data_IF_829612726147
#
_entry.id   IF_829612726147
#
_cell.length_a   1.000
_cell.length_b   1.000
_cell.length_c   1.000
_cell.angle_alpha   90.00
_cell.angle_beta   90.00
_cell.angle_gamma   90.00
#
_symmetry.space_group_name_H-M   'P 1'
#
loop_
_entity.id
_entity.type
_entity.pdbx_description
1 polymer ?
#
# COMPACT_ATOMS: atom_id res chain seq x y z
N UNK A 1 1.25 -12.25 8.63
CA UNK A 1 0.70 -11.14 7.99
C UNK A 1 -0.90 -10.78 7.69
N UNK A 2 -1.61 -11.56 6.96
CA UNK A 2 -2.89 -11.51 7.07
C UNK A 2 -3.45 -11.22 8.18
N UNK A 3 -4.73 -10.29 8.14
CA UNK A 3 -5.43 -10.02 9.12
C UNK A 3 -5.97 -11.24 9.50
N UNK A 4 -5.91 -11.54 11.14
CA UNK A 4 -6.28 -13.26 12.07
C UNK A 4 -7.98 -12.63 11.92
N UNK A 5 -8.75 -13.41 11.27
CA UNK A 5 -10.18 -13.32 10.99
C UNK A 5 -10.96 -14.03 11.98
N UNK A 6 -10.73 -14.55 12.90
CA UNK A 6 -11.12 -15.12 14.26
C UNK A 6 -10.60 -13.74 15.55
N UNK A 7 -9.70 -13.32 15.30
CA UNK A 7 -9.08 -11.90 16.12
C UNK A 7 -10.12 -10.79 15.52
N UNK A 8 -10.83 -10.41 14.38
CA UNK A 8 -11.87 -9.69 13.83
C UNK A 8 -13.40 -9.41 14.41
N UNK A 9 -13.82 -11.36 14.62
CA UNK A 9 -14.88 -11.53 14.98
C UNK A 9 -14.56 -11.13 16.81
N UNK A 10 -13.70 -11.53 17.30
CA UNK A 10 -13.97 -11.16 18.34
C UNK A 10 -13.81 -9.58 19.43
N UNK A 11 -13.61 -9.01 17.77
CA UNK A 11 -13.32 -7.45 17.99
C UNK A 11 -14.47 -7.00 18.16
N UNK A 12 -15.40 -6.79 17.02
CA UNK A 12 -17.05 -7.10 17.18
C UNK A 12 -17.75 -6.63 18.36
N UNK A 13 -18.44 -5.60 18.20
CA UNK A 13 -19.40 -5.25 19.38
C UNK A 13 -20.59 -4.20 18.74
N UNK A 14 -21.43 -3.88 19.19
CA UNK A 14 -22.43 -3.10 18.87
C UNK A 14 -22.65 -1.99 18.37
N UNK A 15 -21.14 -1.18 18.81
CA UNK A 15 -20.99 -0.02 17.70
C UNK A 15 -19.93 -0.08 16.72
N UNK A 16 -20.19 -1.46 16.13
CA UNK A 16 -19.44 -1.39 15.31
C UNK A 16 -20.36 -1.56 13.93
N UNK A 17 -19.82 -0.44 12.68
CA UNK A 17 -20.72 -0.45 11.44
C UNK A 17 -20.11 -1.08 10.06
N UNK A 18 -18.85 -1.28 10.17
CA UNK A 18 -17.73 -2.10 9.24
C UNK A 18 -16.69 -2.76 9.75
N UNK A 19 -16.48 -3.89 8.39
CA UNK A 19 -14.99 -4.31 8.81
C UNK A 19 -14.46 -4.08 7.27
N UNK A 20 -12.92 -3.78 7.73
CA UNK A 20 -11.73 -3.48 6.27
C UNK A 20 -10.77 -4.37 5.88
N UNK A 21 -10.75 -4.87 4.61
CA UNK A 21 -9.81 -5.73 4.73
C UNK A 21 -9.02 -5.20 3.22
N UNK A 22 -7.66 -5.27 3.03
CA UNK A 22 -6.75 -4.80 2.01
C UNK A 22 -6.36 -5.59 0.71
N UNK A 23 -6.27 -5.45 -0.25
CA UNK A 23 -6.14 -6.25 -1.33
C UNK A 23 -5.42 -5.03 -2.47
N UNK A 24 -3.58 -5.21 -2.25
CA UNK A 24 -3.03 -5.41 -0.92
C UNK A 24 -2.54 -3.99 0.10
N UNK A 25 -2.30 -4.74 1.24
CA UNK A 25 -1.93 -3.99 2.25
C UNK A 25 -0.21 -3.15 1.95
N UNK A 26 -0.39 -1.61 2.19
CA UNK A 26 0.87 -1.33 1.93
C UNK A 26 1.81 -1.67 2.88
N UNK A 27 2.18 -2.17 4.24
CA UNK A 27 3.10 -2.39 4.47
C UNK A 27 4.04 -3.48 3.77
N UNK A 28 3.25 -4.93 3.49
CA UNK A 28 3.66 -6.13 3.38
C UNK A 28 3.18 -6.43 2.07
N UNK A 29 2.45 -6.08 1.51
CA UNK A 29 2.17 -5.86 0.11
C UNK A 29 0.68 -7.76 -0.19
N UNK A 30 0.58 -8.00 1.11
CA UNK A 30 -0.10 -9.35 1.31
C UNK A 30 -1.27 -8.82 1.29
N UNK A 31 -2.61 -9.41 0.20
CA UNK A 31 -3.82 -9.62 0.35
C UNK A 31 -4.38 -10.11 1.51
N UNK A 32 -5.33 -9.72 2.23
CA UNK A 32 -6.36 -10.15 3.48
C UNK A 32 -7.19 -11.18 2.49
N UNK A 33 -7.72 -11.98 3.32
CA UNK A 33 -8.81 -13.23 2.92
C UNK A 33 -10.28 -12.26 3.00
N UNK A 34 -10.58 -11.48 1.79
CA UNK A 34 -12.06 -11.03 1.73
C UNK A 34 -12.99 -11.68 1.97
N UNK A 35 -13.23 -13.10 1.33
CA UNK A 35 -14.31 -13.57 1.37
C UNK A 35 -14.96 -14.27 2.96
N UNK A 36 -14.13 -14.53 3.69
CA UNK A 36 -14.57 -14.67 5.16
C UNK A 36 -15.01 -14.01 5.58
N UNK A 37 -14.06 -12.19 5.63
CA UNK A 37 -14.64 -11.01 5.96
C UNK A 37 -15.56 -10.05 5.90
N UNK A 38 -16.09 -10.40 4.72
CA UNK A 38 -17.35 -10.21 4.08
C UNK A 38 -18.33 -11.10 4.62
N UNK A 39 -18.27 -12.51 5.03
CA UNK A 39 -19.66 -13.28 5.22
C UNK A 39 -19.81 -12.98 6.57
N UNK A 40 -18.47 -12.83 7.47
CA UNK A 40 -18.39 -12.07 9.02
C UNK A 40 -19.01 -10.38 8.89
N UNK A 41 -19.02 -9.54 7.92
CA UNK A 41 -19.84 -8.59 8.01
C UNK A 41 -21.41 -8.80 7.52
N UNK A 42 -21.62 -9.46 6.71
CA UNK A 42 -23.43 -10.40 6.28
C UNK A 42 -23.54 -10.63 7.80
N UNK A 43 -22.90 -11.52 8.45
CA UNK A 43 -23.49 -12.26 9.25
C UNK A 43 -24.13 -11.10 10.66
N UNK A 44 -23.21 -10.51 10.77
CA UNK A 44 -23.98 -9.08 11.46
C UNK A 44 -24.45 -7.81 11.27
N UNK A 45 -24.59 -7.73 9.84
CA UNK A 45 -25.57 -6.62 9.05
C UNK A 45 -24.81 -5.42 9.37
N UNK A 46 -23.28 -5.64 8.98
CA UNK A 46 -22.05 -4.27 8.81
C UNK A 46 -21.92 -4.55 7.76
N UNK A 47 -21.14 -2.91 7.26
CA UNK A 47 -20.45 -3.04 5.93
C UNK A 47 -19.37 -3.33 5.78
N UNK A 48 -18.95 -3.99 4.66
CA UNK A 48 -17.43 -4.91 4.10
C UNK A 48 -16.69 -3.43 3.13
N UNK A 49 -15.46 -3.06 3.71
CA UNK A 49 -14.69 -2.21 3.02
C UNK A 49 -13.43 -2.70 2.43
N UNK A 50 -13.49 -3.00 1.07
CA UNK A 50 -11.88 -3.75 0.59
C UNK A 50 -11.23 -2.08 0.08
N UNK A 51 -10.15 -2.56 1.20
CA UNK A 51 -9.17 -1.27 0.48
C UNK A 51 -7.89 -2.05 -0.85
N UNK A 52 -8.41 -1.25 -1.90
CA UNK A 52 -7.78 -1.48 -3.39
C UNK A 52 -7.31 -0.08 -3.98
N UNK A 53 -6.54 0.33 -2.80
CA UNK A 53 -6.16 2.06 -2.99
C UNK A 53 -5.08 1.27 -3.81
N UNK A 54 -3.77 0.62 -2.68
CA UNK A 54 -2.64 0.49 -3.38
C UNK A 54 -3.17 -0.68 -4.75
N UNK A 55 -3.83 -1.98 -4.63
CA UNK A 55 -3.74 -2.60 -5.63
C UNK A 55 -4.20 -2.35 -7.12
N UNK A 56 -5.18 -1.02 -6.83
CA UNK A 56 -4.97 -0.01 -8.03
C UNK A 56 -5.60 -1.58 -8.84
N UNK A 57 -4.80 -0.59 -10.35
CA UNK A 57 -5.25 -1.65 -11.65
C UNK A 57 -4.18 -2.61 -12.03
N UNK A 58 -4.08 -2.96 -11.04
CA UNK A 58 -2.77 -4.34 -10.84
C UNK A 58 -3.81 -5.53 -10.42
N UNK A 59 -4.05 -6.04 -9.38
CA UNK A 59 -4.90 -7.00 -8.37
C UNK A 59 -5.96 -7.75 -9.31
N UNK A 60 -7.29 -6.82 -10.05
CA UNK A 60 -7.41 -6.99 -11.18
C UNK A 60 -6.97 -8.12 -12.17
N UNK A 61 -6.37 -7.52 -12.68
CA UNK A 61 -5.44 -8.13 -13.87
C UNK A 61 -4.16 -9.68 -13.33
N UNK A 62 -4.47 -9.84 -12.31
CA UNK A 62 -3.20 -10.64 -12.09
C UNK A 62 -3.45 -12.36 -12.60
N UNK A 63 -4.69 -12.03 -12.63
CA UNK A 63 -5.19 -13.72 -13.17
C UNK A 63 -5.30 -14.18 -14.59
N UNK A 64 -5.18 -12.67 -15.03
CA UNK A 64 -5.02 -12.68 -16.92
C UNK A 64 -3.56 -12.79 -16.99
N UNK A 65 -2.75 -11.93 -16.13
CA UNK A 65 -1.36 -11.92 -16.34
C UNK A 65 -0.86 -13.12 -16.19
N UNK A 66 -1.67 -13.90 -15.38
CA UNK A 66 -0.56 -15.52 -15.45
C UNK A 66 -0.13 -15.91 -13.79
N UNK A 67 -0.78 -15.03 -13.04
CA UNK A 67 -0.21 -14.73 -11.90
C UNK A 67 -1.19 -15.31 -10.37
N UNK A 68 -0.90 -15.53 -9.57
CA UNK A 68 -1.80 -15.98 -8.19
C UNK A 68 -2.74 -14.84 -8.04
N UNK A 69 -4.04 -14.73 -7.51
CA UNK A 69 -4.88 -14.01 -7.11
C UNK A 69 -5.52 -14.75 -5.89
N UNK A 70 -6.11 -13.34 -5.33
CA UNK A 70 -7.51 -13.80 -4.70
C UNK A 70 -8.85 -13.26 -4.99
N UNK A 71 -9.58 -13.34 -4.69
CA UNK A 71 -10.92 -12.62 -4.69
C UNK A 71 -11.24 -11.68 -3.65
N UNK A 72 -11.70 -10.66 -4.08
CA UNK A 72 -11.40 -9.11 -3.47
C UNK A 72 -12.68 -8.29 -4.13
N UNK A 73 -13.57 -8.75 -5.06
CA UNK A 73 -14.41 -7.29 -5.10
C UNK A 73 -15.74 -7.44 -5.17
N UNK A 74 -16.55 -7.08 -6.04
CA UNK A 74 -18.03 -7.23 -5.83
C UNK A 74 -18.53 -8.63 -5.93
N UNK A 75 -17.49 -8.96 -6.55
CA UNK A 75 -18.20 -10.88 -6.85
C UNK A 75 -18.40 -11.23 -5.58
N UNK A 76 -17.65 -11.05 -4.23
CA UNK A 76 -18.08 -11.42 -2.93
C UNK A 76 -18.95 -10.78 -2.37
N UNK A 77 -20.15 -11.36 -1.98
CA UNK A 77 -21.42 -11.60 -1.67
C UNK A 77 -21.03 -11.08 0.27
N UNK A 78 -21.57 -9.73 0.50
CA UNK A 78 -21.52 -8.68 1.69
C UNK A 78 -19.75 -7.93 1.66
N UNK A 79 -19.80 -8.03 0.42
CA UNK A 79 -18.70 -6.77 -0.04
C UNK A 79 -19.22 -5.27 -0.22
N UNK A 80 -19.19 -4.47 0.39
CA UNK A 80 -20.29 -3.27 0.41
C UNK A 80 -19.80 -2.17 -0.65
N UNK A 81 -18.46 -1.91 -0.44
CA UNK A 81 -17.51 -0.68 -0.70
C UNK A 81 -15.90 -1.10 -0.96
N UNK A 82 -15.36 -0.19 -2.17
CA UNK A 82 -14.14 -0.50 -2.61
C UNK A 82 -13.57 0.82 -2.86
N UNK A 83 -12.15 1.08 -2.28
CA UNK A 83 -11.65 2.02 -3.10
C UNK A 83 -10.43 1.59 -3.52
N UNK A 84 -9.95 2.36 -4.93
CA UNK A 84 -9.40 2.11 -5.96
C UNK A 84 -8.87 3.84 -6.61
N UNK A 85 -7.18 3.43 -6.05
CA UNK A 85 -6.48 4.50 -6.60
C UNK A 85 -6.05 4.48 -8.21
N UNK A 86 -6.85 5.57 -9.01
CA UNK A 86 -6.37 5.84 -10.38
C UNK A 86 -4.82 6.60 -10.50
N UNK A 87 -4.55 7.36 -9.36
CA UNK A 87 -3.19 7.98 -9.53
C UNK A 87 -2.19 7.49 -9.01
N UNK A 88 -2.26 6.13 -8.78
CA UNK A 88 -0.95 4.80 -8.85
C UNK A 88 -0.68 4.16 -9.85
N UNK A 89 -1.24 3.11 -9.85
CA UNK A 89 -1.27 2.03 -10.82
C UNK A 89 -1.99 2.22 -12.02
N UNK A 90 -3.31 2.84 -11.95
CA UNK A 90 -3.93 3.60 -12.85
C UNK A 90 -3.11 4.74 -14.32
N UNK A 91 -1.86 4.78 -13.80
CA UNK A 91 -1.62 5.88 -14.44
C UNK A 91 -1.54 7.32 -14.48
N UNK A 92 -3.07 7.55 -13.68
CA UNK A 92 -3.41 8.86 -13.85
C UNK A 92 -2.39 9.87 -13.30
N UNK A 93 -2.72 11.35 -13.54
CA UNK A 93 -1.96 12.06 -12.69
C UNK A 93 -2.60 12.47 -11.18
N UNK A 94 -1.75 12.86 -10.29
CA UNK A 94 -1.67 13.05 -8.94
C UNK A 94 -2.61 13.84 -8.58
N UNK A 95 -3.67 13.05 -7.73
CA UNK A 95 -4.82 13.70 -7.16
C UNK A 95 -6.23 13.12 -7.52
N UNK A 96 -6.08 11.94 -8.09
CA UNK A 96 -7.46 11.11 -9.02
C UNK A 96 -7.65 10.03 -7.56
N UNK A 97 -8.47 9.61 -7.52
CA UNK A 97 -8.93 8.01 -6.43
C UNK A 97 -10.46 7.79 -6.79
N UNK A 98 -11.22 6.13 -6.92
CA UNK A 98 -12.16 6.52 -7.02
C UNK A 98 -12.65 5.43 -5.89
N UNK A 99 -13.93 5.77 -5.33
CA UNK A 99 -14.63 5.04 -4.00
C UNK A 99 -16.09 4.44 -4.63
N UNK A 100 -15.90 3.30 -4.39
CA UNK A 100 -17.35 2.39 -5.14
C UNK A 100 -17.93 1.83 -4.24
N UNK A 101 -19.40 2.04 -4.36
CA UNK A 101 -20.13 1.49 -3.46
C UNK A 101 -20.98 -0.15 -4.42
N UNK A 102 -21.43 -0.82 -3.76
CA UNK A 102 -22.32 -1.64 -4.26
C UNK A 102 -23.81 -1.35 -4.67
N UNK A 103 -24.03 -0.72 -3.76
CA UNK A 103 -25.65 0.04 -4.01
C UNK A 103 -25.52 1.50 -3.53
N UNK A 104 -26.59 1.64 -4.18
CA UNK A 104 -26.99 3.33 -4.46
C UNK A 104 -27.49 3.93 -2.94
N UNK A 105 -27.86 3.21 -1.88
CA UNK A 105 -28.76 3.40 -0.47
C UNK A 105 -27.52 3.26 0.39
N UNK A 106 -26.14 2.53 0.15
CA UNK A 106 -25.23 3.21 1.00
C UNK A 106 -24.55 4.97 0.61
N UNK A 107 -24.13 4.56 -0.95
CA UNK A 107 -23.46 6.06 -1.44
C UNK A 107 -24.36 7.47 -0.99
N UNK A 108 -25.65 7.08 -1.12
CA UNK A 108 -26.54 8.48 -0.56
C UNK A 108 -25.74 9.19 0.69
N UNK A 109 -25.08 8.36 1.67
CA UNK A 109 -24.78 8.70 3.21
C UNK A 109 -23.76 9.65 2.72
N UNK A 110 -22.58 9.62 1.39
CA UNK A 110 -21.72 9.94 1.60
C UNK A 110 -21.88 11.93 0.81
N UNK A 111 -23.21 12.07 0.39
CA UNK A 111 -23.50 13.17 -0.10
C UNK A 111 -23.45 14.19 1.34
N UNK A 112 -23.10 15.74 0.82
CA UNK A 112 -23.15 16.94 1.56
C UNK A 112 -24.33 17.27 0.54
N UNK A 113 -25.60 17.82 1.65
CA UNK A 113 -26.89 18.52 0.45
C UNK A 113 -27.36 19.34 1.93
N UNK A 114 -27.39 20.53 1.63
CA UNK A 114 -27.68 21.94 2.00
C UNK A 114 -28.89 22.61 1.42
N UNK A 115 -30.15 22.46 1.65
CA UNK A 115 -31.52 23.14 0.93
C UNK A 115 -31.87 24.66 1.14
N UNK A 116 -31.22 25.01 2.78
CA UNK A 116 -31.76 25.90 3.08
C UNK A 116 -31.09 26.96 3.09
N UNK A 117 -29.97 27.10 2.47
CA UNK A 117 -28.86 28.14 2.45
C UNK A 117 -28.93 29.12 1.28
N UNK A 118 -29.04 30.62 1.99
CA UNK A 118 -29.24 31.84 0.53
C UNK A 118 -28.29 31.81 -0.20
N UNK A 119 -26.97 30.93 -0.68
CA UNK A 119 -26.93 31.02 -1.71
C UNK A 119 -27.55 29.86 -2.61
N UNK A 120 -28.91 29.31 -2.38
CA UNK A 120 -29.49 28.37 -2.96
C UNK A 120 -29.21 27.22 -2.88
N UNK A 121 -29.56 25.87 -3.19
CA UNK A 121 -29.46 24.33 -2.96
C UNK A 121 -28.37 24.09 -3.17
N UNK A 122 -27.32 23.67 -2.32
CA UNK A 122 -26.10 23.47 -2.16
C UNK A 122 -26.09 21.67 -2.19
N UNK A 123 -25.52 21.02 -3.25
CA UNK A 123 -24.83 19.44 -2.93
C UNK A 123 -23.64 19.01 -3.21
N UNK A 124 -23.21 18.13 -2.76
CA UNK A 124 -21.53 17.84 -2.94
C UNK A 124 -21.77 15.84 -3.08
N UNK A 125 -21.11 15.66 -4.37
CA UNK A 125 -20.90 13.86 -3.88
C UNK A 125 -20.08 13.61 -3.30
N UNK A 126 -18.61 14.54 -2.38
CA UNK A 126 -17.74 14.11 -1.73
C UNK A 126 -17.66 15.32 -0.44
N UNK A 127 -15.92 15.32 -0.45
CA UNK A 127 -15.55 16.29 0.68
C UNK A 127 -15.19 17.84 -0.09
N UNK A 128 -14.91 18.05 -1.05
CA UNK A 128 -14.66 19.11 -1.99
C UNK A 128 -16.03 19.48 -2.44
N UNK A 129 -16.23 21.25 -2.33
CA UNK A 129 -16.71 21.75 -3.62
C UNK A 129 -15.99 22.22 -4.81
N UNK A 130 -15.72 23.25 -4.86
CA UNK A 130 -14.13 23.27 -6.75
C UNK A 130 -13.56 22.11 -6.50
N UNK A 131 -13.55 21.75 -7.55
CA UNK A 131 -12.75 20.18 -8.05
C UNK A 131 -11.47 20.79 -9.48
N UNK A 132 -10.21 20.32 -9.46
CA UNK A 132 -9.52 20.39 -10.25
C UNK A 132 -10.02 19.78 -11.47
N UNK A 133 -11.02 20.34 -12.40
CA UNK A 133 -11.42 19.18 -13.05
C UNK A 133 -10.19 18.12 -14.71
N UNK A 134 -9.56 19.26 -14.57
CA UNK A 134 -7.96 18.53 -15.75
C UNK A 134 -7.68 17.16 -15.17
N UNK A 135 -7.60 17.44 -13.43
CA UNK A 135 -7.15 15.68 -13.36
C UNK A 135 -8.32 14.88 -13.54
N UNK A 136 -9.28 15.00 -13.47
CA UNK A 136 -10.47 13.77 -13.88
C UNK A 136 -10.15 13.76 -15.40
N UNK A 137 -10.04 14.51 -16.12
CA UNK A 137 -10.15 14.14 -18.06
C UNK A 137 -8.61 13.41 -17.97
N UNK A 138 -7.16 13.70 -17.22
CA UNK A 138 -6.07 13.31 -17.51
C UNK A 138 -6.28 11.65 -16.71
N UNK A 139 -7.18 11.72 -15.48
CA UNK A 139 -7.52 9.99 -15.45
C UNK A 139 -7.99 9.38 -16.56
N UNK A 140 -9.29 10.33 -17.28
CA UNK A 140 -9.52 9.48 -17.94
C UNK A 140 -8.85 9.08 -19.53
N UNK A 141 -8.41 10.24 -19.98
CA UNK A 141 -7.27 10.10 -21.19
C UNK A 141 -6.10 8.67 -20.50
N UNK A 142 -5.62 8.69 -19.77
CA UNK A 142 -4.60 7.98 -19.02
C UNK A 142 -5.55 6.35 -19.30
N UNK A 143 -7.17 6.26 -18.88
CA UNK A 143 -7.85 4.77 -19.18
C UNK A 143 -7.68 4.30 -20.19
N UNK A 144 -8.11 5.91 -21.11
CA UNK A 144 -8.43 5.28 -22.39
C UNK A 144 -7.10 4.90 -23.43
N UNK A 145 -6.28 5.49 -23.02
CA UNK A 145 -5.00 5.16 -23.61
C UNK A 145 -4.10 4.24 -23.66
N UNK A 146 -4.40 3.45 -21.72
CA UNK A 146 -3.41 2.03 -21.68
C UNK A 146 -4.50 1.33 -21.64
N UNK A 147 -5.71 1.17 -21.55
CA UNK A 147 -7.14 0.14 -22.17
C UNK A 147 -6.50 -1.23 -21.67
N UNK A 148 -7.00 -2.29 -21.43
CA UNK A 148 -7.51 -3.62 -20.86
C UNK A 148 -5.97 -3.98 -21.07
N UNK A 149 -5.46 -3.93 -22.65
CA UNK A 149 -4.37 -4.55 -23.20
C UNK A 149 -2.83 -4.35 -21.95
N UNK A 150 -3.11 -2.37 -22.30
CA UNK A 150 -1.94 -1.87 -21.17
C UNK A 150 -1.55 -2.15 -19.88
N UNK A 151 -2.52 -2.23 -19.36
CA UNK A 151 -2.77 -2.60 -17.73
C UNK A 151 -2.90 -4.24 -17.53
N UNK A 152 -2.70 -4.84 -18.47
CA UNK A 152 -2.41 -6.30 -18.26
C UNK A 152 -1.04 -6.57 -18.41
N UNK A 153 -0.50 -6.25 -19.66
CA UNK A 153 0.81 -5.65 -19.73
C UNK A 153 1.63 -5.06 -19.06
N UNK A 154 1.25 -3.99 -18.20
CA UNK A 154 2.25 -3.27 -17.22
C UNK A 154 2.18 -4.11 -15.91
N UNK A 155 0.77 -4.93 -16.18
CA UNK A 155 0.95 -5.85 -14.35
C UNK A 155 1.50 -6.91 -14.95
N UNK A 156 2.07 -7.45 -16.35
CA UNK A 156 3.79 -8.91 -15.96
C UNK A 156 4.19 -8.01 -16.21
N UNK A 157 4.87 -6.77 -16.16
CA UNK A 157 5.84 -6.22 -16.44
C UNK A 157 6.20 -5.84 -14.82
N UNK A 158 5.49 -5.52 -13.88
CA UNK A 158 5.65 -4.69 -12.62
C UNK A 158 5.91 -5.76 -11.81
N UNK A 159 4.96 -6.81 -11.70
CA UNK A 159 4.74 -8.62 -10.78
C UNK A 159 6.13 -9.15 -10.91
N UNK A 160 6.34 -9.27 -12.26
CA UNK A 160 7.27 -9.86 -12.72
C UNK A 160 8.87 -9.30 -12.14
N UNK A 161 8.95 -8.46 -12.19
CA UNK A 161 9.98 -7.26 -11.61
C UNK A 161 10.35 -7.39 -10.28
N UNK A 162 9.20 -7.30 -9.31
CA UNK A 162 8.97 -7.56 -8.16
C UNK A 162 9.22 -9.22 -7.55
N UNK A 163 8.35 -9.70 -8.45
CA UNK A 163 9.22 -11.34 -8.38
C UNK A 163 10.85 -11.39 -8.82
N UNK A 164 11.68 -10.93 -9.51
CA UNK A 164 13.14 -11.03 -9.65
C UNK A 164 13.58 -10.06 -8.33
N UNK A 165 12.91 -9.41 -8.19
CA UNK A 165 13.83 -8.83 -6.52
C UNK A 165 13.05 -9.77 -5.54
N UNK A 166 12.38 -10.56 -5.06
CA UNK A 166 11.94 -11.36 -4.32
C UNK A 166 13.00 -12.52 -4.63
N UNK A 167 13.16 -13.20 -5.31
CA UNK A 167 14.08 -14.28 -5.79
C UNK A 167 15.72 -13.87 -5.55
N UNK A 168 15.86 -12.64 -5.67
CA UNK A 168 17.43 -11.76 -4.87
C UNK A 168 17.36 -11.95 -3.80
N UNK A 169 16.05 -11.08 -2.94
CA UNK A 169 16.23 -11.04 -1.60
C UNK A 169 16.17 -12.73 -1.15
N UNK A 170 15.79 -13.57 -1.34
CA UNK A 170 15.58 -14.93 -1.21
C UNK A 170 16.83 -15.50 -1.39
N UNK A 171 17.71 -15.06 -2.58
CA UNK A 171 19.26 -15.55 -2.47
C UNK A 171 20.07 -15.45 -1.61
N UNK A 172 19.63 -14.51 -0.39
CA UNK A 172 20.63 -13.98 0.64
C UNK A 172 19.77 -14.28 1.85
N UNK A 173 21.01 -15.54 2.43
CA UNK A 173 20.73 -16.11 3.41
C UNK A 173 20.49 -15.13 4.85
N UNK A 174 20.57 -13.79 4.96
CA UNK A 174 20.83 -13.03 6.19
C UNK A 174 19.72 -12.59 6.06
N UNK A 175 18.53 -12.66 4.70
CA UNK A 175 17.08 -11.67 4.24
C UNK A 175 16.16 -12.95 4.25
N UNK A 176 14.77 -12.20 4.17
CA UNK A 176 13.69 -12.86 4.09
C UNK A 176 12.80 -11.97 3.59
N UNK A 177 11.67 -12.62 3.08
CA UNK A 177 10.34 -11.91 2.63
C UNK A 177 9.85 -11.98 3.71
N UNK A 178 8.85 -10.68 3.90
CA UNK A 178 7.48 -10.85 4.83
C UNK A 178 6.83 -11.21 4.42
N UNK A 179 5.98 -12.16 4.91
CA UNK A 179 4.66 -12.50 4.64
C UNK A 179 4.32 -13.05 3.22
N UNK A 180 3.63 -13.46 2.02
CA UNK A 180 3.54 -13.64 0.75
C UNK A 180 2.78 -12.53 0.09
N UNK A 181 3.25 -11.68 -0.62
CA UNK A 181 3.03 -10.72 -1.39
C UNK A 181 2.74 -11.10 -2.85
N UNK A 182 1.59 -11.03 -3.07
CA UNK A 182 0.88 -11.51 -4.72
C UNK A 182 1.10 -10.57 -5.78
N UNK A 183 1.29 -9.14 -5.44
CA UNK A 183 1.20 -7.93 -5.98
C UNK A 183 2.51 -7.26 -6.32
N UNK A 184 1.82 -5.48 -6.51
CA UNK A 184 3.27 -4.83 -6.57
C UNK A 184 4.50 -4.25 -5.55
N UNK A 185 3.92 -4.84 -4.34
CA UNK A 185 4.56 -4.62 -3.30
C UNK A 185 5.46 -5.79 -2.60
N UNK A 186 6.93 -5.50 -2.19
CA UNK A 186 7.50 -6.40 -1.46
C UNK A 186 7.98 -6.16 -0.82
N UNK A 187 7.44 -6.52 1.15
CA UNK A 187 8.77 -5.91 2.20
C UNK A 187 10.23 -7.29 2.74
N UNK A 188 10.73 -6.95 3.02
CA UNK A 188 11.86 -8.01 3.39
C UNK A 188 12.49 -7.66 4.61
N UNK A 189 12.95 -8.23 5.37
CA UNK A 189 13.71 -8.52 6.65
C UNK A 189 14.77 -8.58 6.46
N UNK A 190 15.73 -8.75 7.88
CA UNK A 190 16.93 -8.80 7.76
C UNK A 190 16.80 -10.49 9.08
N UNK A 191 18.22 -11.14 9.14
CA UNK A 191 18.12 -11.54 10.63
C UNK A 191 19.07 -11.26 11.58
N UNK A 192 19.27 -11.79 12.83
CA UNK A 192 20.32 -11.12 13.25
C UNK A 192 21.34 -11.97 13.06
N UNK A 193 22.35 -11.13 13.39
CA UNK A 193 23.07 -10.05 13.50
C UNK A 193 23.20 -8.82 12.81
N UNK A 194 22.15 -9.21 11.70
CA UNK A 194 22.26 -7.93 10.92
C UNK A 194 21.16 -6.90 10.87
N UNK A 195 21.37 -5.66 10.56
CA UNK A 195 20.02 -4.91 11.08
C UNK A 195 19.86 -4.75 9.63
N UNK A 196 18.19 -4.54 9.72
CA UNK A 196 17.52 -4.39 8.19
C UNK A 196 17.74 -2.48 7.56
N UNK A 197 17.81 -1.37 8.60
CA UNK A 197 18.15 -0.49 8.67
C UNK A 197 19.07 0.60 8.24
N UNK A 198 20.21 -0.54 8.28
CA UNK A 198 21.32 -0.34 8.02
C UNK A 198 21.94 -0.57 6.19
N UNK A 199 21.34 -1.78 6.01
CA UNK A 199 21.12 -2.61 4.97
C UNK A 199 20.32 -1.31 3.69
N UNK A 200 19.40 -0.96 4.59
CA UNK A 200 18.51 0.68 4.03
C UNK A 200 19.42 1.56 3.57
N UNK A 201 20.02 2.18 4.64
CA UNK A 201 21.41 3.28 5.06
C UNK A 201 22.41 3.41 3.86
N UNK A 202 22.91 2.13 3.29
CA UNK A 202 23.61 1.56 2.62
C UNK A 202 23.16 1.77 1.23
N UNK A 203 22.24 1.47 1.02
CA UNK A 203 21.28 1.00 -0.28
C UNK A 203 21.00 2.73 -0.97
N UNK A 204 20.60 3.62 0.48
CA UNK A 204 20.65 5.07 0.32
C UNK A 204 21.92 6.16 -0.56
N UNK A 205 23.15 5.56 0.28
CA UNK A 205 24.36 5.63 -0.12
C UNK A 205 24.43 5.50 -2.00
N UNK A 206 23.83 4.11 -2.55
CA UNK A 206 23.96 3.79 -3.66
C UNK A 206 22.74 4.35 -4.74
N UNK A 207 21.60 5.98 -3.97
CA UNK A 207 20.56 6.32 -4.71
C UNK A 207 19.59 5.56 -4.49
N UNK A 208 19.43 4.76 -4.16
CA UNK A 208 18.82 4.06 -3.67
C UNK A 208 17.00 4.35 -2.73
N UNK A 209 16.20 4.80 -2.89
CA UNK A 209 15.08 5.45 -1.74
C UNK A 209 14.33 4.05 -1.60
N UNK A 210 14.55 3.56 -0.55
CA UNK A 210 13.46 2.63 0.25
C UNK A 210 12.33 2.81 1.27
N UNK A 211 11.59 2.49 1.56
CA UNK A 211 10.56 2.97 2.26
C UNK A 211 10.96 1.88 3.88
N UNK A 212 11.37 2.43 4.99
CA UNK A 212 11.88 1.66 6.19
C UNK A 212 10.35 1.42 6.91
N UNK A 213 10.13 0.08 7.32
CA UNK A 213 8.45 -0.05 7.44
C UNK A 213 9.40 -0.26 9.58
N UNK A 214 7.96 -0.51 10.22
CA UNK A 214 8.41 -0.59 11.63
C UNK A 214 7.17 -1.44 12.15
N UNK A 215 7.19 -2.21 13.05
CA UNK A 215 6.44 -3.52 13.97
C UNK A 215 6.04 -4.16 13.22
N UNK A 216 6.99 -4.91 12.21
CA UNK A 216 8.28 -5.13 12.54
C UNK A 216 9.42 -4.27 11.64
N UNK A 217 10.22 -4.33 12.27
CA UNK A 217 11.65 -3.62 11.17
C UNK A 217 11.69 -4.38 9.71
N UNK A 218 11.92 -3.57 8.99
CA UNK A 218 11.52 -4.12 7.46
C UNK A 218 12.04 -2.68 6.61
N UNK A 219 12.73 -3.18 5.56
CA UNK A 219 12.08 -2.41 4.28
C UNK A 219 10.97 -3.07 2.97
N UNK A 220 10.68 -1.81 2.56
CA UNK A 220 9.37 -1.65 1.48
C UNK A 220 9.93 -1.08 0.39
N UNK A 221 9.44 -2.19 -0.67
CA UNK A 221 9.52 -1.87 -2.15
C UNK A 221 8.31 -1.63 -2.48
N UNK A 222 7.74 -0.24 -3.06
CA UNK A 222 6.70 -0.41 -4.04
C UNK A 222 6.86 -0.52 -5.68
N UNK A 223 6.87 -1.85 -6.18
CA UNK A 223 7.42 -1.91 -7.23
C UNK A 223 6.46 -1.09 -8.77
N UNK A 224 6.76 -0.32 -9.48
CA UNK A 224 6.25 0.69 -10.60
C UNK A 224 7.26 0.03 -11.66
N UNK A 225 6.19 0.68 -13.24
CA UNK A 225 6.85 0.15 -14.65
C UNK A 225 8.62 0.94 -14.25
N UNK A 226 8.78 2.16 -13.01
CA UNK A 226 10.39 2.38 -13.53
C UNK A 226 11.56 1.88 -12.63
N UNK A 227 10.80 0.75 -12.30
CA UNK A 227 11.66 -0.33 -10.90
C UNK A 227 11.86 -1.32 -11.98
N UNK A 228 10.92 -1.53 -13.34
CA UNK A 228 11.76 -2.79 -14.19
C UNK A 228 12.71 -3.00 -15.06
N UNK A 229 13.24 -1.97 -15.34
CA UNK A 229 14.60 -1.68 -15.69
C UNK A 229 15.88 -2.09 -14.87
N UNK A 230 16.00 -1.48 -13.67
CA UNK A 230 16.78 -1.67 -12.81
C UNK A 230 16.61 -2.60 -11.75
N UNK A 231 15.69 -3.97 -11.98
CA UNK A 231 15.44 -5.22 -10.77
C UNK A 231 16.44 -5.57 -10.65
N UNK A 232 17.55 -6.01 -11.54
CA UNK A 232 18.64 -6.87 -11.59
C UNK A 232 20.05 -5.81 -11.42
N UNK A 233 20.33 -4.58 -11.16
CA UNK A 233 20.89 -3.76 -10.65
C UNK A 233 20.26 -3.44 -9.38
N UNK A 234 19.17 -3.44 -8.99
CA UNK A 234 18.87 -3.43 -7.41
C UNK A 234 19.11 -4.71 -6.50
N UNK A 235 19.13 -5.93 -7.37
CA UNK A 235 19.34 -7.15 -6.77
C UNK A 235 20.97 -6.91 -6.52
N UNK A 236 21.77 -6.80 -7.66
CA UNK A 236 23.02 -7.19 -7.26
C UNK A 236 23.54 -6.13 -6.41
N UNK A 237 23.23 -4.64 -5.92
CA UNK A 237 23.65 -4.00 -4.94
C UNK A 237 22.95 -3.97 -3.77
N UNK A 238 21.77 -5.14 -3.66
CA UNK A 238 21.26 -5.77 -2.54
C UNK A 238 22.59 -6.66 -1.94
N UNK A 239 23.30 -7.41 -2.95
CA UNK A 239 23.99 -8.31 -2.41
C UNK A 239 24.94 -8.17 -2.11
N UNK A 240 26.12 -6.96 -3.30
CA UNK A 240 26.60 -6.19 -2.40
C UNK A 240 27.16 -5.28 -1.13
N UNK A 241 26.23 -5.15 -0.57
CA UNK A 241 25.51 -4.16 0.81
C UNK A 241 25.54 -5.37 1.81
N UNK A 242 25.13 -6.29 1.40
CA UNK A 242 24.54 -7.16 2.40
C UNK A 242 26.09 -8.22 2.75
N UNK A 243 26.94 -8.04 1.80
CA UNK A 243 27.90 -8.96 1.44
C UNK A 243 29.53 -8.05 2.19
N UNK A 244 29.15 -6.24 2.11
CA UNK A 244 30.10 -5.64 2.98
C UNK A 244 29.72 -5.51 4.31
N UNK A 245 28.29 -5.62 4.66
CA UNK A 245 27.99 -5.35 6.52
C UNK A 245 28.30 -6.57 6.77
N UNK A 246 28.32 -7.53 5.94
CA UNK A 246 28.95 -9.08 7.25
C UNK A 246 30.09 -8.90 7.13
N UNK A 247 30.87 -8.61 6.11
CA UNK A 247 32.55 -8.25 6.11
C UNK A 247 33.00 -7.48 7.40
N UNK A 248 32.58 -6.18 7.29
CA UNK A 248 32.84 -5.74 8.22
C UNK A 248 31.73 -4.80 9.26
N UNK A 249 31.55 -5.96 10.45
CA UNK A 249 30.12 -4.72 11.79
C UNK A 249 30.65 -3.62 11.87
N UNK A 250 31.82 -2.93 11.93
CA UNK A 250 31.79 -1.78 12.55
C UNK A 250 30.95 -0.88 11.32
N UNK A 251 30.61 -1.32 9.76
CA UNK A 251 29.33 -0.30 9.30
C UNK A 251 27.84 -0.35 9.35
N UNK A 252 27.86 -1.10 10.44
CA UNK A 252 26.42 -1.15 11.23
C UNK A 252 26.25 0.00 11.94
N UNK A 253 26.22 1.41 11.61
CA UNK A 253 26.03 2.31 12.48
C UNK A 253 24.96 3.27 11.83
N UNK A 254 24.03 3.17 10.86
CA UNK A 254 23.41 3.51 9.99
C UNK A 254 22.29 4.49 10.57
N UNK A 255 22.26 5.95 10.01
CA UNK A 255 21.44 6.62 10.87
C UNK A 255 19.94 6.97 10.79
N UNK A 256 19.24 6.23 10.00
CA UNK A 256 17.76 5.26 9.89
C UNK A 256 17.78 4.41 11.29
N UNK A 257 18.69 3.40 11.49
CA UNK A 257 18.42 2.64 12.63
C UNK A 257 18.71 2.91 14.01
N UNK A 258 19.38 4.53 13.70
CA UNK A 258 19.45 5.08 14.90
C UNK A 258 17.67 5.99 15.27
N UNK A 259 17.09 6.80 14.50
CA UNK A 259 16.06 7.34 14.37
C UNK A 259 14.79 6.41 14.31
N UNK A 260 15.34 5.14 13.36
CA UNK A 260 13.89 4.15 13.76
C UNK A 260 14.05 3.09 14.61
N UNK A 261 15.03 2.98 15.19
CA UNK A 261 14.95 1.85 16.47
C UNK A 261 15.03 2.64 17.49
N UNK A 262 15.24 4.31 18.12
CA UNK A 262 14.73 5.12 18.93
C UNK A 262 13.11 4.92 19.15
N UNK A 263 12.41 5.42 17.70
CA UNK A 263 10.81 5.77 17.58
C UNK A 263 10.51 4.12 17.90
N UNK A 264 10.62 2.77 17.27
CA UNK A 264 10.22 1.93 17.75
C UNK A 264 10.50 1.96 19.29
N UNK A 265 11.44 1.56 19.62
CA UNK A 265 11.96 2.07 21.44
C UNK A 265 11.32 2.58 22.54
N UNK A 266 10.80 3.84 21.86
CA UNK A 266 9.89 4.76 22.70
C UNK A 266 8.10 4.68 23.14
N UNK A 267 7.67 3.93 24.16
CA UNK A 267 6.92 3.53 24.99
C UNK A 267 5.52 4.59 24.65
N UNK A 268 6.03 6.01 24.81
CA UNK A 268 5.31 7.42 24.71
C UNK A 268 5.59 7.36 23.17
N UNK A 269 4.19 7.73 22.52
CA UNK A 269 4.29 7.52 21.09
C UNK A 269 3.90 9.47 20.40
N UNK A 270 3.49 10.30 21.94
CA UNK A 270 3.04 11.31 21.51
C UNK A 270 4.83 11.96 21.40
N UNK A 271 5.92 11.72 21.69
CA UNK A 271 7.39 12.27 21.14
C UNK A 271 7.26 11.73 19.92
N UNK A 272 7.07 11.25 19.58
CA UNK A 272 7.17 10.87 17.63
C UNK A 272 5.92 11.73 16.97
N UNK A 273 4.86 11.99 17.27
CA UNK A 273 3.79 12.27 16.98
C UNK A 273 4.26 14.35 16.98
N UNK A 274 5.05 14.79 18.19
CA UNK A 274 5.50 16.03 18.55
C UNK A 274 7.00 16.75 17.20
N UNK A 275 7.80 15.53 17.41
CA UNK A 275 8.87 15.58 15.96
C UNK A 275 8.07 15.46 15.08
N UNK A 276 7.68 14.50 14.51
CA UNK A 276 6.59 14.35 13.45
C UNK A 276 5.85 16.26 12.92
N UNK A 277 5.14 16.48 13.86
CA UNK A 277 4.61 17.94 13.75
C UNK A 277 5.96 18.82 13.60
N UNK A 278 7.08 18.98 14.26
CA UNK A 278 7.86 19.83 14.07
C UNK A 278 8.87 19.78 12.27
N UNK A 279 8.50 18.83 11.91
CA UNK A 279 9.40 18.24 10.86
C UNK A 279 8.24 18.64 9.91
N UNK A 280 7.19 18.78 10.27
CA UNK A 280 5.81 19.35 8.91
C UNK A 280 6.03 20.60 9.00
N UNK A 281 6.38 21.63 10.32
CA UNK A 281 6.82 23.09 10.41
C UNK A 281 7.99 23.47 9.46
N UNK A 282 8.93 22.66 9.57
CA UNK A 282 10.39 22.74 8.93
C UNK A 282 9.98 22.53 6.98
N UNK A 283 8.65 22.08 6.86
CA UNK A 283 8.57 21.99 5.21
C UNK A 283 7.66 23.53 4.49
N UNK A 284 7.19 24.20 5.65
CA UNK A 284 7.00 25.32 5.34
C UNK A 284 7.72 26.64 5.91
N UNK A 285 8.97 26.15 6.12
CA UNK A 285 9.82 27.66 6.17
C UNK A 285 10.81 27.77 4.73
N UNK A 286 10.46 28.88 4.61
CA UNK A 286 10.84 29.02 2.92
C UNK A 286 12.28 29.69 3.06
#
# INVERSE_FOLDING_TARGET
>A
MKVDVKSVARAINRNTIMLVGSAINFPHGVADDITPLATLAKRHDIGMHVDCCLGSFVVPFLERAGFRTVPFDFRIDGVTSISCDTHKYGFAPKGSSVIMYEHKDIRKYQYFVRADWPGGIYASPGIAGSRPGALIAGCWAAMINMGENGYLDTTKQIVGARQKIQAGVESIPDLYVNGDPISTVISFSSRDPLNIYDVGDHLNKRGWNISPLQNPPALHISVTLLWVPSADEFVSDLREVVAALNADPSLRQGKSAAIYGTAASLPDKSLIAEIATGYIDLLYKA
#
